data_IF_695013040286
#
_entry.id   IF_695013040286
#
_cell.length_a   1.000
_cell.length_b   1.000
_cell.length_c   1.000
_cell.angle_alpha   90.00
_cell.angle_beta   90.00
_cell.angle_gamma   90.00
#
_symmetry.space_group_name_H-M   'P 1'
#
loop_
_entity.id
_entity.type
_entity.pdbx_description
1 polymer ?
#
# COMPACT_ATOMS: atom_id res chain seq x y z
N UNK A 1 -21.12 13.83 5.49
CA UNK A 1 -20.76 12.31 6.55
C UNK A 1 -19.45 11.85 5.39
N UNK A 2 -18.24 11.41 6.07
CA UNK A 2 -16.96 11.20 5.39
C UNK A 2 -16.91 9.74 4.49
N UNK A 3 -18.38 8.70 5.32
CA UNK A 3 -18.39 8.14 4.62
C UNK A 3 -20.31 7.68 4.11
N UNK A 4 -20.71 6.84 3.38
CA UNK A 4 -21.69 6.53 3.41
C UNK A 4 -22.39 5.45 4.20
N UNK A 5 -23.56 5.82 4.88
CA UNK A 5 -24.19 4.83 6.13
C UNK A 5 -24.87 3.48 5.43
N UNK A 6 -24.22 2.19 5.55
CA UNK A 6 -24.79 0.56 5.23
C UNK A 6 -25.52 0.23 6.25
N UNK A 7 -26.63 -0.24 6.15
CA UNK A 7 -27.43 -0.49 7.10
C UNK A 7 -26.94 -2.29 7.32
N UNK A 8 -26.95 -2.42 8.23
CA UNK A 8 -26.48 -4.36 9.06
C UNK A 8 -27.64 -4.80 8.54
N UNK A 9 -28.83 -4.78 8.06
CA UNK A 9 -29.92 -6.18 7.50
C UNK A 9 -29.99 -5.69 6.06
N UNK A 10 -29.25 -4.94 5.25
CA UNK A 10 -29.00 -4.83 3.96
C UNK A 10 -28.73 -6.12 2.86
N UNK A 11 -29.74 -6.60 2.12
CA UNK A 11 -29.59 -7.82 1.30
C UNK A 11 -28.12 -7.35 0.18
N UNK A 12 -27.97 -6.03 0.14
CA UNK A 12 -26.77 -5.61 -0.71
C UNK A 12 -25.85 -4.86 -0.07
N UNK A 13 -25.64 -5.36 1.70
CA UNK A 13 -24.43 -5.03 2.58
C UNK A 13 -23.04 -4.78 1.86
N UNK A 14 -22.31 -5.69 1.10
CA UNK A 14 -21.19 -5.94 0.64
C UNK A 14 -21.17 -4.65 -0.30
N UNK A 15 -22.20 -4.73 -1.07
CA UNK A 15 -22.60 -3.82 -2.68
C UNK A 15 -22.18 -1.92 -2.22
N UNK A 16 -23.07 -1.75 -0.72
CA UNK A 16 -22.96 -0.49 -0.09
C UNK A 16 -21.93 -0.32 0.30
N UNK A 17 -20.95 -1.28 1.34
CA UNK A 17 -20.02 -0.57 1.61
C UNK A 17 -19.00 -0.74 1.07
N UNK A 18 -18.76 -1.12 -1.10
CA UNK A 18 -18.00 -1.00 -1.90
C UNK A 18 -18.12 0.55 -1.84
N UNK A 19 -19.28 1.26 -2.34
CA UNK A 19 -19.54 2.06 -2.66
C UNK A 19 -19.10 3.42 -1.86
N UNK A 20 -19.22 2.73 -0.10
CA UNK A 20 -19.24 3.86 0.85
C UNK A 20 -17.20 4.03 0.65
N UNK A 21 -16.62 2.81 0.26
CA UNK A 21 -15.10 2.66 0.64
C UNK A 21 -14.42 3.47 -1.22
N UNK A 22 -15.18 3.44 -2.30
CA UNK A 22 -14.86 3.79 -3.60
C UNK A 22 -14.94 5.90 -3.31
N UNK A 23 -16.33 6.07 -2.41
CA UNK A 23 -16.09 7.63 -1.95
C UNK A 23 -15.09 8.15 -1.11
N UNK A 24 -14.75 7.17 -0.57
CA UNK A 24 -13.22 7.45 -0.04
C UNK A 24 -12.15 8.23 -0.77
N UNK A 25 -12.39 7.98 -2.05
CA UNK A 25 -10.82 8.49 -2.42
C UNK A 25 -10.54 9.49 -2.93
N UNK A 26 -11.28 10.55 -2.83
CA UNK A 26 -10.84 11.69 -2.87
C UNK A 26 -10.71 12.17 -1.90
N UNK A 27 -11.23 12.20 -0.31
CA UNK A 27 -10.99 11.87 0.58
C UNK A 27 -9.07 11.50 1.13
N UNK A 28 -9.41 10.35 0.65
CA UNK A 28 -7.93 10.12 0.98
C UNK A 28 -6.87 10.31 0.38
N UNK A 29 -7.12 11.00 -1.03
CA UNK A 29 -6.05 12.05 -1.65
C UNK A 29 -5.78 13.56 -0.72
N UNK A 30 -6.60 13.77 -0.41
CA UNK A 30 -6.22 15.06 0.63
C UNK A 30 -5.79 14.83 2.03
N UNK A 31 -5.76 13.49 2.40
CA UNK A 31 -6.62 13.25 3.73
C UNK A 31 -7.39 13.90 4.28
N UNK A 32 -7.37 13.69 5.77
CA UNK A 32 -8.40 14.05 6.75
C UNK A 32 -8.02 13.71 8.38
N UNK A 33 -7.37 15.98 8.29
CA UNK A 33 -6.87 15.53 9.63
C UNK A 33 -7.96 15.77 11.01
N UNK A 34 -8.82 15.37 11.04
CA UNK A 34 -10.12 15.17 12.28
C UNK A 34 -9.47 13.84 12.40
N UNK A 35 -9.28 13.05 11.94
CA UNK A 35 -8.89 11.77 12.04
C UNK A 35 -7.34 11.04 11.88
N UNK A 36 -6.63 11.79 11.72
CA UNK A 36 -4.98 11.71 11.79
C UNK A 36 -4.63 10.94 10.32
N UNK A 37 -5.33 10.52 9.31
CA UNK A 37 -5.18 10.71 8.61
C UNK A 37 -4.58 11.55 7.37
N UNK A 38 -3.08 11.07 7.00
CA UNK A 38 -2.61 11.85 6.10
C UNK A 38 -3.05 12.09 4.98
N UNK A 39 -2.26 12.98 4.22
CA UNK A 39 -2.59 12.59 2.14
C UNK A 39 -2.13 11.38 1.82
N UNK A 40 -2.72 10.98 1.17
CA UNK A 40 -1.95 9.36 0.33
C UNK A 40 -1.75 9.74 -0.95
N UNK A 41 -1.78 11.04 -1.59
CA UNK A 41 -1.17 10.99 -3.03
C UNK A 41 -0.28 12.59 -2.64
N UNK A 42 1.19 12.66 -2.23
CA UNK A 42 1.52 10.88 -1.89
C UNK A 42 1.83 10.98 -0.47
N UNK A 43 1.41 9.94 0.05
CA UNK A 43 2.15 9.01 1.09
C UNK A 43 3.63 9.44 1.33
N UNK A 44 3.61 10.08 2.64
CA UNK A 44 4.86 10.59 2.76
C UNK A 44 5.12 9.69 3.92
N UNK A 45 6.40 8.75 4.34
CA UNK A 45 6.81 8.02 5.21
C UNK A 45 8.32 8.33 5.67
N UNK A 46 8.14 9.42 7.18
CA UNK A 46 9.43 10.03 7.55
C UNK A 46 10.50 9.08 8.18
N UNK A 47 10.19 7.69 8.54
CA UNK A 47 10.63 6.92 9.25
C UNK A 47 11.45 5.95 8.12
N UNK A 48 12.82 5.99 8.45
CA UNK A 48 13.80 4.99 8.13
C UNK A 48 13.18 3.85 8.28
N UNK A 49 13.29 2.86 6.51
CA UNK A 49 12.57 1.32 7.03
C UNK A 49 13.86 0.39 6.27
N UNK A 50 14.17 -0.39 7.55
CA UNK A 50 15.60 -1.36 7.65
C UNK A 50 14.72 -2.51 6.46
N UNK A 51 15.19 -2.84 5.18
CA UNK A 51 14.75 -3.89 4.35
C UNK A 51 15.26 -5.00 4.58
N UNK A 52 16.40 -5.55 4.81
CA UNK A 52 17.64 -6.35 4.97
C UNK A 52 18.56 -5.74 6.11
N UNK A 53 19.06 -7.35 6.86
CA UNK A 53 19.91 -6.70 7.57
C UNK A 53 21.03 -8.06 8.31
N UNK A 54 22.24 -8.23 8.10
CA UNK A 54 22.89 -9.43 8.27
C UNK A 54 24.20 -8.64 8.58
N UNK A 55 25.62 -9.75 8.80
CA UNK A 55 27.02 -9.26 9.23
C UNK A 55 27.60 -8.56 7.99
N UNK A 56 27.70 -8.76 7.05
CA UNK A 56 27.92 -8.56 5.68
C UNK A 56 26.76 -7.92 4.50
N UNK A 57 25.54 -7.50 4.93
CA UNK A 57 24.87 -6.95 4.04
C UNK A 57 23.71 -6.31 4.76
N UNK A 58 24.04 -5.03 4.16
CA UNK A 58 22.70 -3.98 5.41
C UNK A 58 21.77 -3.16 3.68
N UNK A 59 20.45 -3.51 4.02
CA UNK A 59 19.59 -2.32 3.44
C UNK A 59 19.01 -1.72 4.01
N UNK A 60 18.66 -0.80 3.85
CA UNK A 60 17.05 0.35 4.20
C UNK A 60 17.16 1.47 3.25
N UNK A 61 15.81 2.03 3.28
CA UNK A 61 15.43 3.14 2.71
C UNK A 61 14.82 4.36 3.65
N UNK A 62 14.99 5.57 2.78
CA UNK A 62 14.50 6.49 3.35
C UNK A 62 13.50 7.47 2.37
N UNK A 63 13.21 8.96 2.85
CA UNK A 63 13.02 9.66 2.15
C UNK A 63 11.68 9.16 1.19
N UNK A 64 10.71 8.21 1.35
CA UNK A 64 9.79 7.15 1.07
C UNK A 64 8.20 7.96 0.59
N UNK A 65 8.78 8.30 -0.66
CA UNK A 65 6.63 9.05 -1.42
C UNK A 65 6.00 7.48 -1.69
N UNK A 66 4.68 7.48 -2.03
CA UNK A 66 4.02 6.14 -2.27
C UNK A 66 2.64 7.27 -3.15
N UNK A 67 2.90 7.25 -4.24
CA UNK A 67 2.23 7.81 -5.06
C UNK A 67 0.89 6.97 -5.44
N UNK A 68 -0.55 7.24 -6.06
CA UNK A 68 -1.52 6.38 -6.90
C UNK A 68 -2.67 5.71 -5.92
N UNK A 69 -2.07 5.77 -5.00
CA UNK A 69 -3.26 5.13 -3.39
C UNK A 69 -4.33 4.78 -3.67
N UNK A 70 -4.77 6.54 -4.08
CA UNK A 70 -6.37 6.69 -3.66
C UNK A 70 -7.13 6.17 -5.21
N UNK A 71 -6.53 5.82 -6.50
CA UNK A 71 -6.62 5.61 -7.69
C UNK A 71 -6.65 3.99 -7.79
N UNK A 72 -6.82 3.19 -6.53
CA UNK A 72 -7.74 1.96 -6.72
C UNK A 72 -8.86 1.65 -7.23
N UNK A 73 -9.16 0.66 -8.29
CA UNK A 73 -10.05 0.46 -9.24
C UNK A 73 -11.15 -0.34 -8.67
N UNK A 74 -10.40 -1.58 -8.34
CA UNK A 74 -11.67 -2.48 -7.77
C UNK A 74 -11.60 -3.01 -6.67
N UNK A 75 -12.60 -2.95 -5.78
CA UNK A 75 -12.52 -3.21 -4.33
C UNK A 75 -13.69 -4.62 -4.35
N UNK A 76 -13.79 -5.13 -3.53
CA UNK A 76 -14.33 -6.49 -3.30
C UNK A 76 -14.47 -6.76 -1.77
N UNK A 77 -15.65 -6.58 -1.43
CA UNK A 77 -16.04 -6.65 -0.19
C UNK A 77 -16.48 -8.24 0.68
N UNK A 78 -16.04 -8.80 1.09
CA UNK A 78 -17.08 -9.49 2.03
C UNK A 78 -16.65 -9.23 4.00
N UNK A 79 -18.29 -8.92 4.10
CA UNK A 79 -18.76 -8.85 5.37
C UNK A 79 -19.51 -9.82 6.28
N UNK A 80 -19.06 -10.00 7.13
CA UNK A 80 -19.60 -11.47 8.22
C UNK A 80 -19.88 -10.45 9.71
N UNK A 81 -21.40 -10.31 9.29
CA UNK A 81 -21.80 -9.20 10.94
C UNK A 81 -21.83 -9.82 11.79
N UNK A 82 -22.00 -11.60 11.81
CA UNK A 82 -21.88 -12.11 12.90
C UNK A 82 -20.30 -12.49 13.76
N UNK A 83 -20.03 -12.79 13.06
CA UNK A 83 -18.20 -12.55 13.39
C UNK A 83 -17.33 -11.50 13.45
N UNK A 84 -18.43 -10.36 13.12
CA UNK A 84 -17.52 -8.67 12.95
C UNK A 84 -16.23 -8.70 11.79
N UNK A 85 -16.41 -9.81 10.83
CA UNK A 85 -15.15 -9.14 10.41
C UNK A 85 -15.01 -9.00 8.50
N UNK A 86 -14.34 -7.72 8.37
CA UNK A 86 -14.67 -7.48 7.10
C UNK A 86 -13.14 -7.71 6.32
N UNK A 87 -13.42 -8.30 5.39
CA UNK A 87 -12.31 -8.68 4.02
C UNK A 87 -12.26 -8.10 2.82
N UNK A 88 -11.41 -6.86 2.72
CA UNK A 88 -11.80 -6.27 1.58
C UNK A 88 -10.39 -6.66 0.27
N UNK A 89 -10.77 -6.82 -0.45
CA UNK A 89 -9.63 -6.90 -1.74
C UNK A 89 -9.49 -5.79 -2.10
N UNK A 90 -8.44 -5.18 -2.16
CA UNK A 90 -8.07 -3.81 -2.83
C UNK A 90 -7.72 -3.92 -4.05
N UNK A 91 -8.15 -3.22 -5.53
CA UNK A 91 -6.77 -3.70 -6.31
C UNK A 91 -6.40 -2.48 -6.75
N UNK A 92 -4.93 -2.32 -7.11
CA UNK A 92 -4.80 -0.82 -7.36
C UNK A 92 -3.89 -0.99 -9.08
N UNK A 93 -4.08 -0.84 -10.31
CA UNK A 93 -4.09 -0.64 -11.28
C UNK A 93 -2.33 -0.39 -11.43
N UNK A 94 -2.13 0.38 -10.70
CA UNK A 94 -0.34 1.77 -10.79
C UNK A 94 -0.56 2.11 -9.26
N UNK A 95 0.87 1.82 -8.83
CA UNK A 95 1.39 2.32 -7.49
C UNK A 95 2.77 2.43 -7.57
N UNK A 96 3.07 3.58 -7.99
CA UNK A 96 4.66 3.99 -7.51
C UNK A 96 5.29 4.26 -6.03
N UNK A 97 6.63 4.20 -6.09
CA UNK A 97 7.07 3.90 -5.17
C UNK A 97 8.32 4.92 -5.41
N UNK A 98 8.75 6.05 -4.81
CA UNK A 98 10.19 6.27 -5.02
C UNK A 98 10.45 6.81 -3.38
N UNK A 99 11.92 6.00 -3.36
CA UNK A 99 12.99 6.58 -2.16
C UNK A 99 14.28 6.48 -2.48
N UNK A 100 14.67 6.93 -1.34
CA UNK A 100 16.42 6.81 -1.30
C UNK A 100 16.41 5.35 -0.67
N UNK A 101 17.68 4.54 -1.49
CA UNK A 101 18.41 3.66 -0.45
C UNK A 101 19.51 3.86 -0.02
N UNK A 102 19.93 2.94 1.36
CA UNK A 102 21.07 2.99 1.66
C UNK A 102 21.88 1.07 1.88
N UNK A 103 22.56 1.20 0.83
CA UNK A 103 23.29 -0.37 0.67
C UNK A 103 24.69 -0.31 1.04
N UNK A 104 25.22 -1.24 2.01
CA UNK A 104 26.41 -1.81 2.72
C UNK A 104 26.39 -3.11 2.40
N UNK A 105 27.45 -3.48 1.83
CA UNK A 105 28.07 -4.71 1.75
C UNK A 105 29.81 -5.22 1.82
N UNK A 106 29.92 -6.39 2.64
CA UNK A 106 31.07 -6.74 2.72
C UNK A 106 31.27 -7.94 2.06
N UNK A 107 32.03 -7.82 1.29
CA UNK A 107 32.32 -8.66 -0.34
C UNK A 107 34.02 -9.68 0.48
N UNK A 108 33.84 -10.74 0.93
CA UNK A 108 34.89 -11.24 1.63
C UNK A 108 35.47 -11.99 0.56
N UNK A 109 35.12 -12.31 -0.55
CA UNK A 109 35.64 -13.20 -1.62
C UNK A 109 34.98 -13.09 -2.98
N UNK A 110 36.16 -13.32 -3.71
CA UNK A 110 35.63 -13.18 -5.23
C UNK A 110 34.43 -13.37 -6.15
N UNK A 111 33.95 -12.99 -6.78
CA UNK A 111 32.61 -13.52 -7.64
C UNK A 111 33.30 -13.62 -8.97
N UNK A 112 33.03 -14.82 -9.80
CA UNK A 112 33.67 -14.68 -11.64
C UNK A 112 32.56 -15.05 -11.88
N UNK A 113 31.45 -14.59 -12.91
CA UNK A 113 30.65 -15.56 -13.64
C UNK A 113 30.67 -15.01 -15.42
N UNK A 114 30.05 -15.91 -15.91
CA UNK A 114 30.20 -15.59 -17.75
C UNK A 114 29.27 -16.78 -17.96
N UNK A 115 28.31 -15.96 -18.84
CA UNK A 115 27.06 -16.42 -19.58
C UNK A 115 25.95 -15.76 -19.87
N UNK A 116 25.02 -15.91 -20.73
CA UNK A 116 24.01 -15.19 -21.77
C UNK A 116 23.43 -15.00 -20.42
N UNK A 117 22.73 -13.46 -20.86
CA UNK A 117 21.01 -13.39 -19.72
C UNK A 117 20.22 -12.89 -21.32
N UNK A 118 19.31 -12.89 -20.63
CA UNK A 118 17.79 -13.08 -21.57
C UNK A 118 16.87 -12.86 -20.42
N UNK A 119 16.09 -11.52 -20.13
CA UNK A 119 15.12 -11.15 -19.64
C UNK A 119 13.94 -10.60 -20.58
N UNK A 120 13.26 -11.24 -20.06
CA UNK A 120 11.62 -11.25 -20.65
C UNK A 120 10.55 -10.79 -19.33
N UNK A 121 9.90 -9.46 -19.75
CA UNK A 121 8.96 -9.12 -18.61
C UNK A 121 7.96 -9.17 -19.16
#
# INVERSE_FOLDING_TARGET
PYVKICKRRDPNLNQCIKESILKLRGMLKAGLPDFKIVPLEPLVVDESLSLASSQSFSASTNNINIYKIPEFDDVKVNMDIDKKFLELNVHFADLRLEADYDIAARILVPITAKGPIEIDI
#
